data_IF_632838943397
#
_entry.id   IF_632838943397
#
_cell.length_a   1.000
_cell.length_b   1.000
_cell.length_c   1.000
_cell.angle_alpha   90.00
_cell.angle_beta   90.00
_cell.angle_gamma   90.00
#
_symmetry.space_group_name_H-M   'P 1'
#
loop_
_entity.id
_entity.type
_entity.pdbx_description
1 polymer ?
#
# COMPACT_ATOMS: atom_id res chain seq x y z
N UNK A 1 9.74 8.59 -9.81
CA UNK A 1 11.17 9.50 -10.36
C UNK A 1 12.16 8.12 -10.37
N UNK A 2 11.82 7.89 -9.05
CA UNK A 2 12.95 6.72 -8.69
C UNK A 2 13.53 5.39 -10.36
N UNK A 3 12.28 5.26 -10.55
CA UNK A 3 12.24 4.32 -12.02
C UNK A 3 13.18 4.72 -13.50
N UNK A 4 12.98 5.93 -13.50
CA UNK A 4 14.03 6.67 -14.25
C UNK A 4 15.60 6.31 -13.75
N UNK A 5 16.22 5.60 -12.86
CA UNK A 5 17.36 5.55 -12.26
C UNK A 5 18.18 4.90 -12.57
N UNK A 6 17.37 3.71 -12.24
CA UNK A 6 17.71 1.92 -13.05
C UNK A 6 18.24 1.44 -14.37
N UNK A 7 17.47 2.05 -15.03
CA UNK A 7 17.38 1.36 -16.10
C UNK A 7 17.39 3.19 -16.78
N UNK A 8 18.54 3.19 -18.09
CA UNK A 8 18.94 3.75 -18.59
C UNK A 8 17.54 5.72 -19.03
N UNK A 9 18.59 6.85 -18.84
CA UNK A 9 18.01 7.85 -19.05
C UNK A 9 17.40 8.28 -20.65
N UNK A 10 16.27 8.50 -20.28
CA UNK A 10 15.51 9.08 -21.36
C UNK A 10 16.08 10.69 -21.48
N UNK A 11 17.37 10.82 -22.47
CA UNK A 11 17.75 12.46 -22.28
C UNK A 11 16.69 13.17 -23.66
N UNK A 12 16.25 12.76 -24.62
CA UNK A 12 15.02 13.23 -25.66
C UNK A 12 13.90 12.38 -25.40
N UNK A 13 13.25 13.45 -25.61
CA UNK A 13 11.31 12.90 -25.98
C UNK A 13 11.45 11.97 -26.53
N UNK A 14 12.40 11.33 -27.80
CA UNK A 14 11.89 10.45 -28.89
C UNK A 14 12.83 9.48 -28.46
N UNK A 15 13.60 9.31 -27.26
CA UNK A 15 14.79 8.14 -27.29
C UNK A 15 13.72 6.95 -27.03
N UNK A 16 14.09 6.01 -27.96
CA UNK A 16 13.90 4.56 -27.83
C UNK A 16 14.88 3.79 -26.38
N UNK A 17 14.10 3.74 -25.37
CA UNK A 17 14.29 3.19 -24.03
C UNK A 17 14.17 1.83 -23.94
N UNK A 18 15.12 0.67 -23.06
CA UNK A 18 14.48 -0.78 -22.82
C UNK A 18 15.01 -0.70 -21.58
N UNK A 19 13.71 -1.19 -20.40
CA UNK A 19 13.93 -1.00 -19.39
C UNK A 19 14.80 -2.57 -18.84
N UNK A 20 16.08 -2.73 -18.14
CA UNK A 20 16.52 -4.02 -18.34
C UNK A 20 16.23 -5.05 -17.48
N UNK A 21 15.40 -4.55 -16.68
CA UNK A 21 14.39 -5.61 -15.74
C UNK A 21 12.94 -5.02 -15.89
N UNK A 22 12.14 -6.32 -15.65
CA UNK A 22 10.76 -5.54 -15.37
C UNK A 22 10.48 -5.23 -14.58
N UNK A 23 9.33 -4.34 -14.39
CA UNK A 23 9.25 -3.39 -13.05
C UNK A 23 8.58 -4.08 -12.19
N UNK A 24 7.92 -4.91 -12.10
CA UNK A 24 7.40 -5.91 -11.21
C UNK A 24 8.45 -6.30 -10.13
N UNK A 25 9.78 -6.64 -10.45
CA UNK A 25 10.90 -7.30 -9.52
C UNK A 25 11.64 -5.54 -8.81
N UNK A 26 10.91 -4.71 -9.68
CA UNK A 26 11.90 -3.30 -9.10
C UNK A 26 11.35 -2.89 -7.18
N UNK A 27 10.46 -3.57 -7.16
CA UNK A 27 9.74 -3.15 -5.64
C UNK A 27 9.93 -4.53 -4.80
N UNK A 28 10.40 -5.55 -5.28
CA UNK A 28 10.19 -6.92 -4.23
C UNK A 28 11.47 -6.62 -3.64
N UNK A 29 10.99 -7.67 -2.37
CA UNK A 29 12.79 -7.75 -1.76
C UNK A 29 13.74 -8.15 -2.29
N UNK A 30 15.21 -7.89 -1.73
CA UNK A 30 16.02 -8.88 -2.12
C UNK A 30 16.21 -9.94 -2.07
N UNK A 31 15.38 -10.70 -1.07
CA UNK A 31 15.38 -11.85 0.21
C UNK A 31 14.68 -12.75 -1.31
N UNK A 32 13.59 -11.88 -1.81
CA UNK A 32 12.48 -12.32 -2.84
C UNK A 32 12.77 -12.48 -4.34
N UNK A 33 13.88 -11.89 -4.66
CA UNK A 33 14.23 -11.78 -5.63
C UNK A 33 14.05 -10.54 -6.73
N UNK A 34 13.82 -9.61 -5.59
CA UNK A 34 13.74 -8.32 -6.61
C UNK A 34 15.16 -7.42 -6.35
N UNK A 35 14.72 -6.20 -6.82
CA UNK A 35 15.88 -5.08 -6.52
C UNK A 35 15.30 -4.55 -5.02
N UNK A 36 14.51 -4.45 -4.28
CA UNK A 36 14.18 -4.39 -2.90
C UNK A 36 14.06 -2.49 -3.10
N UNK A 37 13.68 -1.60 -4.11
CA UNK A 37 13.58 -0.61 -4.53
C UNK A 37 12.13 0.05 -3.83
N UNK A 38 12.49 0.89 -2.63
CA UNK A 38 11.45 1.51 -2.34
C UNK A 38 10.46 2.71 -3.09
N UNK A 39 8.64 2.13 -3.02
CA UNK A 39 7.71 2.62 -3.78
C UNK A 39 7.35 3.95 -2.39
N UNK A 40 7.72 5.46 -3.64
CA UNK A 40 7.46 6.77 -2.90
C UNK A 40 6.04 6.50 -2.63
N UNK A 41 5.30 6.61 -3.16
CA UNK A 41 3.90 6.44 -2.67
C UNK A 41 3.13 5.73 -1.88
N UNK A 42 3.68 3.92 -1.50
CA UNK A 42 3.71 3.42 -0.59
C UNK A 42 4.44 4.22 0.94
N UNK A 43 5.46 4.61 0.50
CA UNK A 43 6.12 5.20 1.60
C UNK A 43 5.26 6.62 2.46
N UNK A 44 4.83 7.49 1.75
CA UNK A 44 4.07 8.61 1.81
C UNK A 44 3.00 8.36 2.19
N UNK A 45 2.12 7.25 1.59
CA UNK A 45 0.56 6.47 2.26
C UNK A 45 0.93 6.00 3.84
N UNK A 46 2.13 5.84 3.82
CA UNK A 46 2.51 4.97 5.32
C UNK A 46 3.05 5.89 6.86
N UNK A 47 3.70 6.95 5.93
CA UNK A 47 3.85 8.07 6.99
C UNK A 47 2.77 8.81 7.18
N UNK A 48 1.66 8.90 6.17
CA UNK A 48 0.29 9.58 6.44
C UNK A 48 -0.80 8.62 7.72
N UNK A 49 -0.38 7.62 7.20
CA UNK A 49 -1.09 6.42 7.97
C UNK A 49 -0.67 6.43 9.84
N UNK A 50 0.83 6.49 9.57
CA UNK A 50 1.51 6.65 11.43
C UNK A 50 0.79 8.22 11.68
N UNK A 51 0.85 9.23 11.03
CA UNK A 51 0.55 9.99 11.70
C UNK A 51 -1.11 10.63 12.10
N UNK A 52 -1.68 9.73 11.33
CA UNK A 52 -3.16 9.59 11.85
C UNK A 52 -3.60 8.56 12.88
N UNK A 53 -2.40 7.25 12.82
CA UNK A 53 -2.15 6.82 14.29
C UNK A 53 -1.75 7.68 15.89
N UNK A 54 -0.95 8.32 15.06
CA UNK A 54 -0.15 9.69 15.96
C UNK A 54 -1.46 10.34 16.58
N UNK A 55 -2.19 10.76 15.91
CA UNK A 55 -3.87 11.75 16.30
C UNK A 55 -4.42 11.04 16.83
N UNK A 56 -5.18 9.90 17.01
CA UNK A 56 -5.46 9.13 17.06
C UNK A 56 -4.98 8.84 18.41
N UNK A 57 -4.16 8.01 18.83
CA UNK A 57 -3.89 7.54 20.20
C UNK A 57 -3.64 9.03 21.23
N UNK A 58 -3.10 10.22 20.52
CA UNK A 58 -3.00 11.20 21.18
C UNK A 58 -4.57 12.37 21.40
N UNK A 59 -5.59 11.65 20.52
CA UNK A 59 -6.86 12.30 20.85
C UNK A 59 -7.30 10.95 22.00
N UNK A 60 -6.74 10.12 22.64
CA UNK A 60 -7.59 9.52 23.70
C UNK A 60 -6.71 9.74 25.05
N UNK A 61 -5.56 10.37 25.30
CA UNK A 61 -5.10 11.08 26.10
C UNK A 61 -5.95 12.21 26.84
N UNK A 62 -6.04 12.44 27.93
CA UNK A 62 -7.33 13.65 28.34
C UNK A 62 -6.57 15.00 29.04
N UNK A 63 -5.17 14.81 28.63
CA UNK A 63 -3.97 15.44 29.73
C UNK A 63 -3.05 16.55 28.72
N UNK A 64 -3.34 16.55 27.45
CA UNK A 64 -2.45 16.68 26.96
C UNK A 64 -2.80 18.20 25.96
N UNK A 65 -1.75 19.01 26.19
CA UNK A 65 -1.61 20.38 24.59
C UNK A 65 -1.92 20.26 23.20
N UNK A 66 -2.11 20.73 22.51
CA UNK A 66 -3.32 20.34 21.73
C UNK A 66 -3.07 19.76 20.64
N UNK A 67 -2.43 19.32 20.36
CA UNK A 67 -2.31 18.61 18.42
C UNK A 67 -4.29 18.49 18.15
N UNK A 68 -4.52 17.92 18.82
CA UNK A 68 -6.15 17.73 18.08
C UNK A 68 -7.04 18.72 18.02
N UNK A 69 -6.36 20.14 18.54
CA UNK A 69 -7.24 21.68 17.66
C UNK A 69 -7.48 21.53 16.11
N UNK A 70 -6.52 21.50 15.85
CA UNK A 70 -6.32 21.34 14.64
C UNK A 70 -7.74 20.39 13.83
N UNK A 71 -8.03 19.29 14.05
CA UNK A 71 -8.85 18.75 13.47
C UNK A 71 -10.30 18.65 14.84
N UNK A 72 -10.52 19.39 15.32
CA UNK A 72 -11.48 19.40 15.99
C UNK A 72 -12.41 20.66 15.45
N UNK A 73 -11.06 21.56 15.10
CA UNK A 73 -11.70 23.10 13.99
C UNK A 73 -11.60 22.68 13.04
N UNK A 74 -11.25 21.39 12.19
CA UNK A 74 -11.10 21.58 10.50
C UNK A 74 -13.00 20.26 10.72
N UNK A 75 -12.92 19.40 11.63
CA UNK A 75 -14.86 19.10 12.08
C UNK A 75 -15.49 20.31 12.17
N UNK A 76 -15.14 21.14 12.80
CA UNK A 76 -16.10 22.31 13.31
C UNK A 76 -16.48 23.26 11.85
N UNK A 77 -14.94 22.99 11.14
CA UNK A 77 -15.43 23.86 9.83
C UNK A 77 -16.46 22.88 8.63
N UNK A 78 -15.96 21.78 8.92
CA UNK A 78 -16.88 21.14 7.46
C UNK A 78 -18.07 20.15 7.96
N UNK A 79 -18.03 19.70 9.08
CA UNK A 79 -19.64 19.19 9.88
C UNK A 79 -20.51 20.26 10.74
N UNK A 80 -21.89 20.12 10.29
CA UNK A 80 -22.80 20.63 10.96
C UNK A 80 -22.25 21.06 12.41
N UNK A 81 -22.75 21.67 13.21
CA UNK A 81 -22.37 22.14 14.71
C UNK A 81 -23.42 21.27 15.54
N UNK A 82 -22.39 19.79 15.55
CA UNK A 82 -23.03 19.01 17.05
C UNK A 82 -23.30 19.66 18.23
N UNK A 83 -23.49 19.34 19.49
CA UNK A 83 -23.05 19.21 20.82
C UNK A 83 -22.65 18.59 21.39
N UNK A 84 -22.31 17.42 20.50
CA UNK A 84 -20.62 16.21 20.58
C UNK A 84 -20.29 16.00 19.10
N UNK A 85 -18.70 16.12 18.94
CA UNK A 85 -18.37 15.65 17.93
C UNK A 85 -17.04 15.13 18.54
N UNK A 86 -16.43 14.00 17.55
CA UNK A 86 -15.83 13.13 17.87
C UNK A 86 -14.39 13.39 17.55
N UNK A 87 -13.35 13.95 17.52
CA UNK A 87 -12.08 14.01 17.05
C UNK A 87 -11.88 13.57 15.22
N UNK A 88 -12.56 11.90 15.24
CA UNK A 88 -12.18 10.75 14.29
C UNK A 88 -13.60 10.36 13.47
N UNK A 89 -14.50 11.39 13.98
CA UNK A 89 -15.54 11.29 13.57
C UNK A 89 -15.59 11.12 11.99
N UNK A 90 -15.03 11.86 11.46
CA UNK A 90 -14.39 12.37 9.70
C UNK A 90 -13.68 10.86 9.08
N UNK A 91 -13.38 10.22 9.58
CA UNK A 91 -12.81 8.74 8.92
C UNK A 91 -13.79 8.32 8.51
N UNK A 92 -14.87 8.12 9.24
CA UNK A 92 -16.31 7.22 9.24
C UNK A 92 -17.55 7.92 7.87
N UNK A 93 -17.22 8.87 8.07
CA UNK A 93 -17.80 9.78 6.66
C UNK A 93 -17.19 9.87 5.22
N UNK A 94 -17.93 9.51 4.71
CA UNK A 94 -17.65 9.22 2.59
C UNK A 94 -17.08 10.48 2.37
N UNK A 95 -15.71 10.49 1.62
CA UNK A 95 -15.49 11.39 1.04
C UNK A 95 -15.50 11.92 -0.12
N UNK A 96 -16.46 10.75 -0.91
CA UNK A 96 -17.12 10.58 -2.08
C UNK A 96 -18.32 11.83 -2.34
N UNK A 97 -19.10 11.90 -0.94
CA UNK A 97 -20.56 13.30 -0.43
C UNK A 97 -20.12 14.71 -0.52
N UNK A 98 -20.30 15.03 -1.45
CA UNK A 98 -20.14 16.38 -1.58
C UNK A 98 -21.50 17.18 -1.44
N UNK A 99 -21.82 18.21 -0.24
CA UNK A 99 -23.15 19.35 -0.37
C UNK A 99 -22.66 20.47 0.38
N UNK A 100 -23.62 21.22 0.38
CA UNK A 100 -23.87 22.11 1.73
C UNK A 100 -23.64 21.50 3.05
N UNK A 101 -24.12 20.59 3.66
CA UNK A 101 -24.53 19.42 4.58
C UNK A 101 -22.88 19.30 5.36
N UNK A 102 -22.33 19.00 3.98
CA UNK A 102 -20.54 18.67 3.99
C UNK A 102 -19.96 19.74 3.92
N UNK A 103 -18.99 20.78 3.98
CA UNK A 103 -18.15 21.89 3.53
C UNK A 103 -17.19 21.50 3.50
N UNK A 104 -17.18 20.79 1.92
CA UNK A 104 -15.54 19.57 1.71
C UNK A 104 -14.80 20.57 1.16
N UNK A 105 -15.30 22.16 0.47
CA UNK A 105 -14.65 22.88 0.48
C UNK A 105 -13.15 23.88 0.86
N UNK A 106 -14.04 23.23 2.54
CA UNK A 106 -12.86 23.86 3.56
C UNK A 106 -11.84 23.17 3.73
N UNK A 107 -11.60 21.48 3.41
CA UNK A 107 -10.79 20.79 3.55
C UNK A 107 -9.68 20.46 2.58
N UNK A 108 -8.51 20.54 2.97
CA UNK A 108 -7.13 20.83 2.49
C UNK A 108 -7.07 19.45 1.22
N UNK A 109 -6.35 19.51 0.38
CA UNK A 109 -5.87 18.55 -0.20
C UNK A 109 -4.76 17.33 0.41
N UNK A 110 -4.68 18.04 1.48
CA UNK A 110 -3.99 16.56 2.24
C UNK A 110 -4.63 15.86 3.00
N UNK A 111 -5.54 16.44 3.30
CA UNK A 111 -6.69 15.83 4.14
C UNK A 111 -7.84 14.66 3.11
N UNK A 112 -8.06 15.59 2.15
CA UNK A 112 -8.68 15.05 0.91
C UNK A 112 -8.16 13.48 0.39
N UNK A 113 -6.65 13.62 0.48
CA UNK A 113 -5.95 12.32 -0.49
C UNK A 113 -5.98 11.76 0.90
N UNK A 114 -5.84 11.76 2.22
CA UNK A 114 -5.68 10.92 3.21
C UNK A 114 -7.16 10.35 3.51
N UNK A 115 -7.68 10.78 3.23
CA UNK A 115 -9.59 10.08 3.42
C UNK A 115 -9.21 9.31 2.12
N UNK A 116 -9.31 9.13 1.12
CA UNK A 116 -9.19 8.65 -0.35
C UNK A 116 -8.68 7.16 -0.02
N UNK A 117 -7.05 7.15 0.59
CA UNK A 117 -6.62 6.35 1.08
C UNK A 117 -7.13 5.80 2.43
N UNK A 118 -7.31 5.78 2.91
CA UNK A 118 -8.21 5.64 4.37
C UNK A 118 -9.95 4.52 3.67
N UNK A 119 -10.17 5.02 2.90
CA UNK A 119 -11.42 4.11 2.38
C UNK A 119 -10.54 3.29 1.49
N UNK A 120 -9.88 3.11 0.83
CA UNK A 120 -9.22 2.60 -0.20
C UNK A 120 -8.68 1.23 0.84
N UNK A 121 -8.05 1.07 1.77
CA UNK A 121 -7.32 0.44 2.78
C UNK A 121 -8.32 -0.80 3.26
N UNK A 122 -8.09 -2.29 2.62
CA UNK A 122 -8.27 -3.37 3.33
C UNK A 122 -8.40 -3.31 4.35
N UNK A 123 -8.63 -3.44 5.14
CA UNK A 123 -8.76 -3.89 6.99
C UNK A 123 -9.23 -5.29 6.81
N UNK A 124 -8.65 -6.33 7.53
CA UNK A 124 -8.72 -7.56 7.62
C UNK A 124 -9.94 -7.48 8.82
N UNK A 125 -10.11 -6.75 10.03
CA UNK A 125 -11.01 -6.71 10.70
C UNK A 125 -11.88 -5.10 11.06
N UNK A 126 -13.04 -5.00 10.62
CA UNK A 126 -14.10 -4.23 10.91
C UNK A 126 -14.89 -4.18 12.19
N UNK A 127 -15.58 -2.81 12.46
CA UNK A 127 -16.90 -3.10 12.84
C UNK A 127 -17.68 -3.73 13.10
N UNK A 128 -17.71 -4.06 11.40
CA UNK A 128 -18.65 -5.57 11.47
C UNK A 128 -18.46 -6.69 11.93
N UNK A 129 -17.74 -6.56 12.03
CA UNK A 129 -16.63 -8.30 12.95
C UNK A 129 -16.49 -7.86 14.53
N UNK A 130 -17.57 -7.22 14.91
CA UNK A 130 -17.24 -7.05 16.23
C UNK A 130 -18.61 -8.01 17.14
N UNK A 131 -18.94 -8.51 18.64
CA UNK A 131 -20.12 -9.12 18.99
C UNK A 131 -20.96 -8.85 18.84
N UNK A 132 -22.27 -8.98 18.78
CA UNK A 132 -23.75 -8.50 18.56
C UNK A 132 -23.65 -6.58 19.43
N UNK A 133 -23.40 -7.08 20.49
CA UNK A 133 -23.84 -6.13 21.36
C UNK A 133 -22.77 -4.78 21.55
N UNK A 134 -21.13 -4.95 20.96
CA UNK A 134 -20.75 -3.95 20.77
C UNK A 134 -20.54 -3.64 19.65
N UNK A 135 -21.44 -4.25 18.91
CA UNK A 135 -21.70 -3.57 17.49
C UNK A 135 -22.84 -2.65 17.27
N UNK A 136 -23.74 -2.91 17.83
CA UNK A 136 -24.78 -2.57 18.42
C UNK A 136 -24.34 -0.91 18.55
N UNK A 137 -24.07 -1.19 19.88
CA UNK A 137 -23.18 0.07 20.45
C UNK A 137 -22.84 1.48 19.79
N UNK A 138 -21.36 0.48 18.98
CA UNK A 138 -20.63 1.01 18.01
C UNK A 138 -21.08 2.30 17.34
N UNK A 139 -22.26 1.26 16.27
CA UNK A 139 -23.16 2.00 15.49
C UNK A 139 -24.25 3.16 15.55
N UNK A 140 -25.09 2.79 16.87
CA UNK A 140 -25.56 3.54 16.98
C UNK A 140 -24.84 4.79 17.70
N UNK A 141 -24.01 4.98 17.78
CA UNK A 141 -23.04 6.16 18.14
C UNK A 141 -22.55 7.19 17.32
N UNK A 142 -22.61 6.31 15.87
CA UNK A 142 -21.36 7.02 14.57
C UNK A 142 -22.15 7.65 13.79
N UNK A 143 -22.00 8.46 13.25
CA UNK A 143 -22.38 9.71 12.81
C UNK A 143 -23.28 9.21 11.24
N UNK A 144 -24.48 9.57 11.51
CA UNK A 144 -25.61 8.71 10.46
C UNK A 144 -25.30 9.27 8.92
N UNK A 145 -25.45 10.84 8.89
CA UNK A 145 -25.80 10.97 8.00
C UNK A 145 -25.21 11.32 6.60
N UNK A 146 -23.82 11.03 6.20
CA UNK A 146 -22.95 10.87 5.50
C UNK A 146 -21.64 9.47 5.53
N UNK A 147 -22.08 8.25 6.22
CA UNK A 147 -21.65 7.09 7.17
C UNK A 147 -21.08 6.41 5.56
N UNK A 148 -19.73 5.99 5.66
CA UNK A 148 -18.77 5.15 4.84
C UNK A 148 -19.52 3.99 4.54
N UNK A 149 -20.36 3.65 5.80
CA UNK A 149 -20.50 1.62 5.56
C UNK A 149 -21.87 1.91 5.55
N UNK A 150 -22.46 0.75 4.55
CA UNK A 150 -23.75 0.33 3.70
C UNK A 150 -24.76 0.04 4.90
N UNK A 151 -24.08 -0.71 6.02
CA UNK A 151 -25.38 -1.15 6.90
C UNK A 151 -25.99 -0.10 7.63
N UNK A 152 -25.34 1.44 7.54
CA UNK A 152 -25.56 2.54 8.26
C UNK A 152 -26.56 3.38 6.91
N UNK A 153 -26.77 2.45 5.86
CA UNK A 153 -27.31 3.50 4.86
C UNK A 153 -28.76 2.68 5.03
N UNK A 154 -29.84 3.58 4.63
CA UNK A 154 -31.20 3.18 4.35
C UNK A 154 -31.67 2.93 2.72
N UNK A 155 -32.44 1.93 2.49
CA UNK A 155 -33.04 1.48 1.35
C UNK A 155 -34.28 2.08 0.92
N UNK A 156 -34.08 2.60 -0.43
CA UNK A 156 -34.91 3.12 -0.82
C UNK A 156 -35.93 2.40 -1.71
N UNK A 157 -37.35 2.49 -1.56
CA UNK A 157 -38.22 1.70 -2.43
C UNK A 157 -38.25 1.85 -3.54
N UNK A 158 -37.98 0.79 -4.59
CA UNK A 158 -38.16 0.60 -5.88
C UNK A 158 -38.79 1.26 -6.48
N UNK A 159 -38.52 2.04 -7.47
CA UNK A 159 -39.20 2.51 -8.27
C UNK A 159 -39.26 1.82 -9.53
N UNK A 160 -40.24 0.64 -9.67
CA UNK A 160 -40.12 -0.68 -10.99
C UNK A 160 -39.32 -1.50 -10.76
N UNK A 161 -39.45 -2.35 -11.74
CA UNK A 161 -39.58 -3.98 -11.25
C UNK A 161 -37.99 -4.53 -11.74
N UNK A 162 -37.08 -3.51 -12.08
CA UNK A 162 -36.02 -3.71 -13.18
C UNK A 162 -34.57 -3.22 -12.09
N UNK A 163 -34.76 -2.86 -11.43
CA UNK A 163 -33.47 -2.08 -10.32
C UNK A 163 -33.17 -2.80 -8.73
N UNK A 164 -31.88 -3.16 -8.48
CA UNK A 164 -31.85 -3.91 -7.63
C UNK A 164 -31.82 -2.72 -6.30
N UNK A 165 -32.71 -2.97 -5.18
CA UNK A 165 -32.67 -2.11 -4.06
C UNK A 165 -31.16 -0.86 -3.80
N UNK A 166 -31.44 0.60 -3.45
CA UNK A 166 -30.11 0.65 -3.87
C UNK A 166 -29.97 1.59 -2.71
N UNK A 167 -28.85 1.34 -1.87
CA UNK A 167 -28.77 2.09 -0.58
C UNK A 167 -27.97 3.39 -0.72
N UNK A 168 -28.71 4.04 0.31
CA UNK A 168 -28.34 5.69 0.62
C UNK A 168 -27.81 6.23 1.90
N UNK A 169 -26.83 7.24 2.22
CA UNK A 169 -27.01 7.51 3.51
C UNK A 169 -28.11 8.42 3.59
N UNK A 170 -28.73 8.73 4.56
CA UNK A 170 -29.58 10.01 5.14
C UNK A 170 -28.86 11.10 4.82
N UNK A 171 -28.43 11.69 4.47
CA UNK A 171 -27.70 12.74 4.08
C UNK A 171 -28.30 12.91 2.45
N UNK A 172 -28.44 12.21 1.73
CA UNK A 172 -28.59 12.25 0.08
C UNK A 172 -29.76 12.46 -0.35
N UNK A 173 -30.76 13.81 0.67
CA UNK A 173 -31.67 13.39 -0.09
C UNK A 173 -31.69 14.72 -0.91
N UNK A 174 -32.86 14.83 -1.79
CA UNK A 174 -33.19 16.10 -2.35
C UNK A 174 -33.10 17.29 -1.92
N UNK A 175 -32.75 18.82 -2.38
CA UNK A 175 -33.78 19.64 -2.23
C UNK A 175 -34.85 19.55 -2.58
N UNK A 176 -35.78 20.77 -1.75
CA UNK A 176 -35.15 20.95 -0.37
C UNK A 176 -35.21 20.37 1.02
N UNK A 177 -35.23 19.07 1.02
CA UNK A 177 -35.60 18.05 1.95
C UNK A 177 -33.79 18.17 2.50
N UNK A 178 -33.16 18.78 1.92
CA UNK A 178 -32.03 18.15 2.53
C UNK A 178 -31.66 19.55 3.79
N UNK A 179 -31.53 20.67 2.72
CA UNK A 179 -31.50 21.57 3.53
C UNK A 179 -32.24 21.56 4.75
N UNK A 180 -33.48 21.09 4.90
CA UNK A 180 -34.10 21.12 6.24
C UNK A 180 -33.85 20.00 6.82
N UNK A 181 -32.75 18.93 6.73
CA UNK A 181 -32.45 17.34 7.32
C UNK A 181 -30.82 18.30 7.98
N UNK A 182 -30.41 19.30 7.28
CA UNK A 182 -29.00 20.13 7.84
C UNK A 182 -29.88 20.81 9.27
N UNK A 183 -31.29 21.65 8.92
CA UNK A 183 -31.42 22.52 9.93
C UNK A 183 -31.89 21.78 11.43
N UNK A 184 -32.52 20.39 11.08
CA UNK A 184 -32.87 19.58 12.18
C UNK A 184 -31.85 19.28 12.66
N UNK A 185 -30.73 18.53 12.49
CA UNK A 185 -29.49 18.53 12.69
C UNK A 185 -28.47 19.58 13.60
N UNK A 186 -28.44 20.30 13.05
CA UNK A 186 -28.27 21.84 13.89
C UNK A 186 -28.90 22.19 15.23
N UNK A 187 -30.64 22.33 14.87
CA UNK A 187 -31.13 22.67 16.05
C UNK A 187 -31.44 21.59 16.97
N UNK A 188 -31.97 20.49 16.63
CA UNK A 188 -32.20 19.17 17.69
C UNK A 188 -31.03 18.62 17.75
N UNK A 189 -29.97 18.55 17.34
CA UNK A 189 -28.72 18.14 17.86
C UNK A 189 -28.41 16.71 17.27
N UNK A 190 -29.22 16.27 16.41
CA UNK A 190 -29.15 14.62 16.03
C UNK A 190 -28.29 14.48 15.08
N UNK A 191 -27.19 13.85 15.67
CA UNK A 191 -26.19 13.33 14.84
C UNK A 191 -26.24 11.75 14.28
N UNK A 192 -26.34 11.01 15.52
CA UNK A 192 -26.22 9.60 15.51
C UNK A 192 -27.70 9.12 15.91
N UNK A 193 -27.94 7.81 15.48
CA UNK A 193 -29.34 7.02 16.25
C UNK A 193 -29.36 6.88 17.31
N UNK A 194 -28.43 7.24 18.08
CA UNK A 194 -28.84 7.40 19.82
C UNK A 194 -29.01 8.64 20.16
N UNK A 195 -29.52 9.72 19.61
CA UNK A 195 -29.56 10.74 19.58
C UNK A 195 -31.40 11.00 19.79
N UNK A 196 -31.82 10.10 18.95
CA UNK A 196 -33.13 9.58 18.62
C UNK A 196 -33.77 9.14 20.51
N UNK A 197 -33.40 8.63 20.63
CA UNK A 197 -33.51 7.67 21.80
C UNK A 197 -32.85 8.36 22.85
N UNK A 198 -32.17 9.61 23.22
CA UNK A 198 -32.14 10.34 23.88
C UNK A 198 -32.93 10.89 25.43
N UNK A 199 -34.07 10.98 25.24
CA UNK A 199 -35.41 11.44 26.24
C UNK A 199 -36.09 10.11 26.73
N UNK A 200 -36.33 9.23 26.10
CA UNK A 200 -37.01 7.93 26.98
C UNK A 200 -36.61 7.02 26.69
N UNK A 201 -34.88 6.93 26.58
CA UNK A 201 -34.19 5.57 26.98
C UNK A 201 -34.83 4.30 25.90
N UNK A 202 -35.59 4.77 24.64
CA UNK A 202 -36.13 3.77 23.77
C UNK A 202 -36.54 4.35 22.47
N UNK A 203 -36.77 3.61 21.14
CA UNK A 203 -36.62 3.76 19.81
C UNK A 203 -38.44 4.80 20.08
N UNK A 204 -37.75 6.38 19.48
CA UNK A 204 -39.17 6.84 19.66
C UNK A 204 -40.29 6.45 18.78
N UNK A 205 -41.63 6.44 19.11
CA UNK A 205 -42.69 6.45 17.91
C UNK A 205 -42.78 7.31 17.19
N UNK A 206 -43.14 7.11 15.93
CA UNK A 206 -43.59 8.35 14.71
C UNK A 206 -44.30 9.23 15.12
N UNK A 207 -44.73 9.40 15.50
CA UNK A 207 -45.69 10.69 16.56
C UNK A 207 -45.27 11.40 16.96
N UNK A 208 -44.16 10.62 18.01
CA UNK A 208 -43.64 11.43 19.09
C UNK A 208 -42.30 11.81 18.53
N UNK A 209 -41.32 11.24 17.78
CA UNK A 209 -40.33 11.76 16.85
C UNK A 209 -41.12 13.25 16.40
N UNK A 210 -42.04 12.87 15.56
CA UNK A 210 -42.40 14.39 14.68
C UNK A 210 -42.81 15.19 15.70
N UNK A 211 -43.68 15.13 16.28
CA UNK A 211 -44.02 16.31 17.96
C UNK A 211 -42.91 16.99 18.09
N UNK A 212 -41.57 16.24 18.79
CA UNK A 212 -40.68 16.86 19.05
C UNK A 212 -39.71 17.50 18.18
N UNK A 213 -39.62 17.41 16.91
CA UNK A 213 -38.61 17.59 16.34
C UNK A 213 -39.52 18.90 14.55
N UNK A 214 -40.76 19.09 15.31
CA UNK A 214 -41.48 20.44 14.94
C UNK A 214 -40.88 21.49 15.18
N UNK A 215 -40.44 22.75 14.15
CA UNK A 215 -39.48 23.99 14.55
C UNK A 215 -40.78 24.81 13.91
N UNK A 216 -41.74 25.57 14.96
CA UNK A 216 -42.36 26.54 14.57
C UNK A 216 -42.13 27.88 14.40
N UNK A 217 -40.55 28.24 14.36
CA UNK A 217 -39.81 29.40 14.27
C UNK A 217 -39.24 28.92 12.64
N UNK A 218 -39.19 27.58 12.23
CA UNK A 218 -39.12 27.63 10.67
C UNK A 218 -39.86 28.53 9.48
N UNK A 219 -39.33 29.70 9.47
CA UNK A 219 -40.78 30.35 8.39
C UNK A 219 -40.99 29.66 7.00
N UNK A 220 -39.64 29.33 6.58
CA UNK A 220 -39.51 28.76 4.83
C UNK A 220 -40.34 27.40 4.91
N UNK A 221 -41.06 26.73 5.73
CA UNK A 221 -41.63 25.33 5.91
C UNK A 221 -42.72 25.06 6.44
N UNK A 222 -43.76 25.13 5.92
CA UNK A 222 -44.84 25.02 6.84
C UNK A 222 -44.56 23.57 7.96
N UNK A 223 -45.52 23.66 8.96
CA UNK A 223 -45.12 22.65 9.76
C UNK A 223 -45.72 20.92 8.94
N UNK A 224 -46.89 21.59 7.97
CA UNK A 224 -47.43 20.46 7.42
C UNK A 224 -46.24 19.49 6.62
N UNK A 225 -45.19 20.51 6.04
CA UNK A 225 -44.21 19.91 5.30
C UNK A 225 -43.14 19.35 5.83
N UNK A 226 -42.91 19.87 7.13
CA UNK A 226 -41.90 19.47 8.39
C UNK A 226 -42.47 18.24 8.59
N UNK A 227 -43.71 17.97 9.40
CA UNK A 227 -44.27 16.66 9.56
C UNK A 227 -43.93 15.71 8.14
N UNK A 228 -44.27 15.69 7.19
CA UNK A 228 -44.09 15.26 6.24
C UNK A 228 -42.83 14.51 5.96
N UNK A 229 -41.65 15.22 5.94
CA UNK A 229 -40.40 14.95 6.16
C UNK A 229 -39.69 14.26 7.07
N UNK A 230 -40.08 14.82 8.54
CA UNK A 230 -39.78 13.98 9.61
C UNK A 230 -40.03 12.52 9.76
N UNK A 231 -41.74 12.63 9.09
CA UNK A 231 -41.85 10.75 8.93
C UNK A 231 -41.10 10.30 8.28
N UNK A 232 -40.37 10.77 6.77
CA UNK A 232 -39.56 9.99 5.77
C UNK A 232 -38.50 10.22 6.69
N UNK A 233 -37.67 10.56 7.57
CA UNK A 233 -36.54 10.67 8.52
C UNK A 233 -36.75 9.32 9.39
N UNK A 234 -37.36 9.57 10.03
CA UNK A 234 -37.70 8.80 10.98
C UNK A 234 -37.93 7.66 10.52
N UNK A 235 -38.66 6.74 9.49
CA UNK A 235 -39.12 5.92 8.41
C UNK A 235 -37.36 5.28 7.78
N UNK A 236 -36.73 6.00 7.42
CA UNK A 236 -35.40 5.82 7.26
C UNK A 236 -34.46 5.57 8.00
N UNK A 237 -34.54 5.71 9.23
CA UNK A 237 -33.39 6.02 10.32
C UNK A 237 -34.19 4.42 11.14
N UNK A 238 -35.42 4.54 11.05
CA UNK A 238 -35.71 3.04 12.00
C UNK A 238 -35.55 1.73 11.44
N UNK A 239 -35.04 1.57 9.63
CA UNK A 239 -34.75 0.77 8.67
C UNK A 239 -33.65 0.44 9.14
N UNK A 240 -32.57 0.81 9.60
CA UNK A 240 -31.24 1.08 10.01
C UNK A 240 -31.17 0.41 11.21
N UNK A 241 -31.77 0.69 12.05
CA UNK A 241 -32.10 0.66 13.32
C UNK A 241 -32.52 -0.83 13.52
N UNK A 242 -33.27 -1.50 12.84
CA UNK A 242 -34.13 -2.31 12.32
C UNK A 242 -32.76 -3.47 11.92
N UNK A 243 -32.23 -3.27 11.07
CA UNK A 243 -30.53 -3.72 10.57
C UNK A 243 -30.13 -4.23 11.35
N UNK A 244 -29.61 -3.05 12.64
CA UNK A 244 -28.88 -3.34 13.35
C UNK A 244 -28.92 -4.21 14.08
N UNK A 245 -30.68 -4.52 14.69
CA UNK A 245 -31.26 -5.45 15.86
C UNK A 245 -31.18 -4.76 16.69
N UNK A 246 -31.33 -3.14 16.54
CA UNK A 246 -30.90 -2.47 18.02
C UNK A 246 -32.17 -1.90 18.60
N UNK A 247 -33.12 -2.82 18.25
CA UNK A 247 -34.55 -2.83 18.95
C UNK A 247 -34.56 -2.74 20.40
N UNK A 248 -33.99 -3.83 21.59
CA UNK A 248 -33.95 -4.06 22.37
C UNK A 248 -32.99 -3.63 23.24
N UNK A 249 -32.15 -2.98 21.99
CA UNK A 249 -30.36 -1.84 22.91
C UNK A 249 -30.87 -0.71 23.46
N UNK A 250 -31.33 -1.04 24.76
CA UNK A 250 -31.19 0.34 25.49
C UNK A 250 -30.07 1.01 25.63
N UNK A 251 -29.60 1.95 25.33
CA UNK A 251 -28.51 2.62 25.91
C UNK A 251 -28.55 2.83 27.21
N UNK A 252 -27.96 1.97 28.13
CA UNK A 252 -27.40 1.51 29.56
C UNK A 252 -26.70 3.07 29.85
N UNK A 253 -26.96 4.00 31.20
CA UNK A 253 -26.92 5.06 31.35
C UNK A 253 -24.83 5.35 31.57
N UNK A 254 -24.54 3.89 32.16
CA UNK A 254 -23.14 3.93 32.22
C UNK A 254 -22.20 4.24 30.88
N UNK A 255 -22.71 4.25 30.03
CA UNK A 255 -21.84 4.43 28.70
C UNK A 255 -22.16 6.20 27.91
N UNK A 256 -22.78 7.16 29.25
CA UNK A 256 -22.71 8.45 28.24
C UNK A 256 -21.79 9.15 28.61
N UNK A 257 -20.38 9.16 28.45
CA UNK A 257 -19.28 9.47 28.65
C UNK A 257 -17.29 9.53 28.70
N UNK A 258 -16.78 8.50 27.83
CA UNK A 258 -15.84 7.84 28.38
C UNK A 258 -15.15 6.63 27.11
N UNK A 259 -15.84 5.70 26.57
CA UNK A 259 -14.96 5.44 24.91
C UNK A 259 -15.47 5.80 24.06
N UNK A 260 -14.10 6.76 23.67
CA UNK A 260 -13.77 7.81 22.84
C UNK A 260 -13.77 6.52 21.35
N UNK A 261 -15.11 6.66 20.78
CA UNK A 261 -15.36 5.95 19.44
C UNK A 261 -13.84 5.97 18.32
N UNK A 262 -13.37 5.04 18.52
CA UNK A 262 -11.73 5.08 16.85
C UNK A 262 -12.74 3.65 16.43
N UNK A 263 -12.46 3.93 15.09
CA UNK A 263 -12.38 3.16 14.32
C UNK A 263 -12.32 2.00 14.30
N UNK A 264 -13.43 1.10 14.65
CA UNK A 264 -13.05 -0.28 15.04
C UNK A 264 -12.41 -1.13 13.94
N UNK A 265 -11.24 -0.85 12.91
CA UNK A 265 -10.83 -1.59 12.12
C UNK A 265 -9.14 -2.05 12.23
N UNK A 266 -8.39 -3.20 11.86
CA UNK A 266 -7.39 -4.06 12.59
C UNK A 266 -6.86 -4.36 10.88
N UNK A 267 -5.94 -5.36 11.52
CA UNK A 267 -5.13 -6.30 10.81
C UNK A 267 -4.70 -7.26 11.61
N UNK A 268 -4.09 -8.11 10.98
CA UNK A 268 -3.93 -9.75 11.47
C UNK A 268 -2.12 -9.58 11.19
N UNK A 269 -1.58 -9.42 12.32
CA UNK A 269 0.20 -9.65 12.49
C UNK A 269 0.46 -11.11 13.08
N UNK A 270 1.40 -11.68 12.31
CA UNK A 270 1.61 -12.78 12.79
C UNK A 270 0.36 -13.64 13.63
N UNK A 271 -0.65 -13.89 12.92
CA UNK A 271 -2.20 -13.96 14.18
C UNK A 271 -2.88 -13.20 15.09
N UNK A 272 -1.76 -12.46 15.78
CA UNK A 272 -2.34 -11.22 16.72
C UNK A 272 -3.21 -10.13 15.82
N UNK A 273 -4.79 -10.10 15.85
CA UNK A 273 -4.98 -8.73 15.70
C UNK A 273 -4.21 -7.47 16.53
N UNK A 274 -4.13 -6.95 15.25
CA UNK A 274 -4.13 -5.50 16.28
C UNK A 274 -5.22 -4.26 15.53
N UNK A 275 -5.71 -3.76 16.65
CA UNK A 275 -6.24 -2.72 16.11
C UNK A 275 -6.08 -1.07 15.97
N UNK A 276 -6.95 -0.47 15.34
CA UNK A 276 -6.26 0.90 15.08
C UNK A 276 -6.49 1.89 16.77
N UNK A 277 -5.87 2.86 17.08
CA UNK A 277 -4.11 3.28 16.31
C UNK A 277 -2.83 2.38 17.08
N UNK A 278 -3.28 1.13 17.95
CA UNK A 278 -2.57 0.62 18.24
C UNK A 278 -1.31 -0.90 17.06
N UNK A 279 -1.32 -0.28 16.10
CA UNK A 279 -1.11 -1.34 15.05
C UNK A 279 1.13 -0.50 14.65
N UNK A 280 1.25 -2.03 15.02
CA UNK A 280 2.79 -2.00 14.80
C UNK A 280 3.32 -0.79 13.83
N UNK A 281 4.21 -0.21 13.54
CA UNK A 281 5.16 0.41 12.98
C UNK A 281 5.82 -0.03 11.44
N UNK A 282 5.93 -0.99 12.45
CA UNK A 282 6.50 -2.60 11.05
C UNK A 282 5.42 -2.70 10.13
N UNK A 283 3.86 -3.30 10.66
CA UNK A 283 3.40 -3.61 10.16
C UNK A 283 2.42 -2.51 9.06
N UNK A 284 2.32 -1.67 9.17
CA UNK A 284 1.76 -0.23 8.52
C UNK A 284 2.24 -0.42 6.60
N UNK A 285 3.43 -0.62 6.33
CA UNK A 285 3.82 -0.48 4.86
C UNK A 285 2.89 -1.48 4.40
N UNK A 286 3.10 -2.88 4.98
CA UNK A 286 1.75 -4.12 4.21
C UNK A 286 0.80 -4.03 4.36
N UNK A 287 -0.07 -3.22 5.09
CA UNK A 287 -1.51 -2.60 4.71
C UNK A 287 -1.50 -1.54 3.60
N UNK A 288 -0.94 -0.08 3.71
CA UNK A 288 -1.14 0.53 2.82
C UNK A 288 -0.79 0.10 1.52
N UNK A 289 -0.01 -0.55 0.85
CA UNK A 289 0.92 -1.82 0.42
C UNK A 289 1.63 -2.70 -0.13
N UNK A 290 1.38 -3.59 -1.03
CA UNK A 290 2.35 -4.59 -0.99
C UNK A 290 2.56 -4.56 -2.40
N UNK A 291 3.63 -4.97 -2.74
CA UNK A 291 4.70 -5.38 -4.07
C UNK A 291 3.33 -6.27 -5.09
N UNK A 292 3.30 -5.70 -6.31
CA UNK A 292 2.62 -7.01 -7.14
C UNK A 292 3.13 -8.43 -7.13
N UNK A 293 2.63 -9.41 -7.19
CA UNK A 293 3.35 -10.74 -7.96
C UNK A 293 3.54 -10.54 -8.92
N UNK A 294 4.90 -11.04 -9.33
CA UNK A 294 5.60 -10.69 -10.62
C UNK A 294 4.70 -11.75 -11.89
N UNK A 295 4.67 -11.60 -12.83
CA UNK A 295 3.84 -12.32 -13.83
C UNK A 295 4.84 -12.73 -14.95
N UNK A 296 6.04 -12.40 -15.34
CA UNK A 296 6.78 -12.46 -16.14
C UNK A 296 7.76 -13.52 -15.32
N UNK A 297 8.74 -13.97 -16.19
CA UNK A 297 10.17 -15.10 -15.78
C UNK A 297 11.18 -14.24 -15.07
N UNK A 298 11.78 -14.68 -14.01
CA UNK A 298 12.74 -13.90 -13.09
C UNK A 298 14.27 -14.02 -13.98
N UNK A 299 14.88 -12.86 -14.32
CA UNK A 299 16.02 -12.16 -15.32
C UNK A 299 16.87 -13.45 -15.06
N UNK A 300 16.98 -14.07 -14.10
CA UNK A 300 18.10 -15.10 -14.01
C UNK A 300 17.74 -16.57 -14.78
N UNK A 301 16.27 -16.46 -15.07
CA UNK A 301 16.34 -17.70 -15.82
C UNK A 301 16.49 -17.56 -17.47
N UNK A 302 16.96 -16.52 -17.66
CA UNK A 302 18.00 -16.04 -19.17
C UNK A 302 19.08 -16.78 -18.94
N UNK A 303 19.94 -17.03 -17.67
CA UNK A 303 21.00 -17.81 -17.89
C UNK A 303 20.90 -19.28 -17.76
N UNK A 304 19.99 -19.55 -17.10
CA UNK A 304 19.09 -21.17 -16.49
C UNK A 304 18.02 -21.36 -16.35
N UNK A 305 16.65 -21.82 -17.44
CA UNK A 305 15.81 -21.83 -17.20
C UNK A 305 14.75 -22.69 -16.36
N UNK A 306 15.63 -23.56 -15.84
CA UNK A 306 15.09 -23.93 -14.46
C UNK A 306 15.39 -23.32 -12.95
N UNK A 307 16.02 -21.90 -13.23
CA UNK A 307 16.01 -20.97 -11.94
C UNK A 307 14.66 -20.70 -11.54
N UNK A 308 14.08 -21.31 -10.38
CA UNK A 308 12.72 -21.35 -9.11
C UNK A 308 13.25 -20.43 -7.81
N UNK A 309 12.22 -19.87 -7.39
CA UNK A 309 12.27 -19.12 -6.31
C UNK A 309 13.44 -19.59 -5.47
N UNK A 310 13.60 -21.02 -4.83
CA UNK A 310 15.08 -21.23 -4.58
C UNK A 310 15.95 -20.95 -4.22
N UNK A 311 16.47 -21.18 -5.38
CA UNK A 311 17.06 -20.54 -6.51
C UNK A 311 18.33 -18.87 -6.30
N UNK A 312 16.78 -18.43 -6.73
CA UNK A 312 17.28 -17.22 -6.11
C UNK A 312 17.15 -16.77 -4.67
N UNK A 313 16.28 -17.64 -3.85
CA UNK A 313 16.73 -17.19 -2.11
C UNK A 313 18.29 -17.59 -1.91
N UNK A 314 18.48 -18.73 -2.87
CA UNK A 314 20.22 -18.95 -2.19
C UNK A 314 21.05 -18.29 -3.35
N UNK A 315 20.93 -17.45 -3.91
CA UNK A 315 21.34 -16.33 -4.45
C UNK A 315 21.34 -14.66 -3.72
N UNK A 316 20.32 -14.81 -3.03
CA UNK A 316 19.89 -13.32 -2.33
C UNK A 316 20.67 -14.12 -0.61
N UNK A 317 20.93 -14.96 -0.38
CA UNK A 317 21.42 -15.52 1.15
C UNK A 317 23.02 -15.30 0.71
N UNK A 318 23.58 -15.75 -0.78
CA UNK A 318 25.13 -15.93 -0.92
C UNK A 318 25.47 -14.39 -1.00
N UNK A 319 24.89 -13.59 -1.73
CA UNK A 319 25.06 -11.71 -1.63
C UNK A 319 25.42 -11.19 -0.71
N UNK A 320 24.53 -11.86 0.67
CA UNK A 320 24.79 -11.27 1.86
C UNK A 320 26.51 -11.68 2.36
N UNK A 321 26.27 -13.15 2.03
CA UNK A 321 27.64 -13.52 2.62
C UNK A 321 28.85 -13.14 1.74
N UNK A 322 28.94 -12.78 0.88
CA UNK A 322 30.19 -12.14 -0.55
C UNK A 322 30.33 -10.67 0.35
N UNK A 323 29.15 -10.45 0.94
CA UNK A 323 29.23 -8.58 0.84
C UNK A 323 30.08 -8.66 2.34
N UNK A 324 30.34 -9.29 3.39
CA UNK A 324 31.52 -9.79 4.32
C UNK A 324 32.77 -10.04 3.86
N UNK A 325 33.15 -10.89 2.59
CA UNK A 325 34.54 -10.96 1.89
C UNK A 325 34.65 -10.31 0.73
N UNK A 326 34.01 -9.47 0.28
CA UNK A 326 34.28 -9.08 -1.02
C UNK A 326 33.67 -7.31 -0.74
N UNK A 327 34.59 -6.14 -1.67
CA UNK A 327 34.39 -5.43 -1.90
C UNK A 327 32.99 -4.93 -2.36
N UNK A 328 32.23 -3.51 -2.15
CA UNK A 328 31.15 -3.48 -2.79
C UNK A 328 30.76 -4.08 -4.08
N UNK A 329 31.96 -3.44 -4.98
CA UNK A 329 31.67 -2.64 -6.13
C UNK A 329 32.14 -4.28 -7.20
N UNK A 330 32.53 -5.30 -6.47
CA UNK A 330 32.30 -6.68 -7.12
C UNK A 330 31.15 -7.72 -6.92
N UNK A 331 30.67 -7.45 -5.62
CA UNK A 331 29.37 -7.85 -5.25
C UNK A 331 28.28 -7.70 -5.83
N UNK A 332 27.81 -5.91 -6.45
CA UNK A 332 27.56 -5.32 -7.26
C UNK A 332 27.35 -6.36 -8.65
N UNK A 333 28.46 -6.20 -8.89
CA UNK A 333 29.08 -6.49 -10.77
C UNK A 333 28.47 -7.61 -10.86
N UNK A 334 28.61 -8.87 -9.92
CA UNK A 334 28.42 -10.01 -9.62
C UNK A 334 26.24 -10.20 -9.57
N UNK A 335 25.78 -9.39 -8.61
CA UNK A 335 24.80 -9.04 -8.83
C UNK A 335 23.96 -8.72 -9.81
N UNK A 336 24.41 -7.82 -10.68
CA UNK A 336 23.59 -6.61 -12.18
C UNK A 336 24.23 -7.82 -12.95
N UNK A 337 25.17 -8.94 -13.11
CA UNK A 337 25.32 -10.28 -14.20
C UNK A 337 24.06 -11.48 -13.65
N UNK A 338 23.63 -11.75 -12.64
CA UNK A 338 23.15 -12.57 -12.09
C UNK A 338 21.47 -11.95 -12.48
N UNK A 339 21.47 -10.76 -11.97
CA UNK A 339 19.64 -10.12 -12.68
C UNK A 339 19.45 -9.70 -14.32
N UNK A 340 20.51 -9.92 -14.84
CA UNK A 340 20.44 -9.39 -16.23
C UNK A 340 20.38 -7.51 -16.48
N UNK A 341 21.50 -7.20 -15.91
CA UNK A 341 21.19 -5.55 -15.46
C UNK A 341 22.18 -4.82 -15.91
N UNK A 342 23.41 -5.53 -16.86
CA UNK A 342 24.35 -5.21 -17.50
C UNK A 342 24.14 -4.50 -18.93
N UNK A 343 24.61 -3.32 -19.29
CA UNK A 343 23.99 -3.11 -20.19
C UNK A 343 25.34 -3.07 -21.14
N UNK A 344 25.17 -4.74 -21.48
CA UNK A 344 25.96 -5.53 -22.83
C UNK A 344 25.50 -5.14 -23.98
N UNK A 345 26.40 -4.92 -25.42
CA UNK A 345 25.86 -4.32 -26.34
C UNK A 345 24.66 -4.95 -27.11
N UNK A 346 24.69 -6.66 -27.24
CA UNK A 346 23.38 -7.01 -27.64
C UNK A 346 22.14 -6.44 -27.17
N UNK A 347 21.65 -6.03 -26.04
CA UNK A 347 20.63 -5.66 -25.23
C UNK A 347 20.16 -3.82 -26.45
N UNK A 348 21.17 -3.80 -27.03
CA UNK A 348 20.52 -2.60 -27.49
C UNK A 348 20.49 -2.98 -29.28
N UNK A 349 19.81 -3.73 -29.43
CA UNK A 349 19.07 -4.45 -31.17
C UNK A 349 18.83 -3.08 -31.40
N UNK A 350 17.89 -2.40 -30.59
CA UNK A 350 16.70 -1.81 -31.22
C UNK A 350 17.61 -0.05 -32.00
N UNK A 351 18.73 0.00 -31.85
CA UNK A 351 19.63 1.02 -32.55
C UNK A 351 20.22 0.75 -33.57
N UNK A 352 20.39 -1.09 -34.04
CA UNK A 352 21.03 -1.27 -35.24
C UNK A 352 20.99 -0.21 -36.48
N UNK A 353 19.68 0.20 -36.17
CA UNK A 353 19.27 1.12 -37.90
C UNK A 353 20.40 2.17 -37.65
N UNK A 354 21.00 3.19 -36.57
CA UNK A 354 21.55 4.32 -36.24
C UNK A 354 23.38 3.17 -36.59
N UNK A 355 23.43 2.17 -35.54
CA UNK A 355 24.59 1.72 -35.38
C UNK A 355 24.72 0.02 -35.83
N UNK A 356 24.87 0.22 -37.36
CA UNK A 356 24.96 -1.33 -37.27
C UNK A 356 25.98 -2.48 -36.99
N UNK A 357 26.81 -1.86 -36.14
CA UNK A 357 27.83 -2.45 -35.46
C UNK A 357 27.50 -2.58 -33.74
N UNK A 358 25.71 -2.33 -33.48
CA UNK A 358 25.79 -2.19 -32.08
C UNK A 358 26.21 -3.17 -31.40
N UNK A 359 25.54 -3.91 -31.93
CA UNK A 359 25.66 -5.39 -31.11
C UNK A 359 26.92 -6.39 -30.63
N UNK A 360 28.15 -6.08 -31.92
CA UNK A 360 28.83 -6.77 -31.82
C UNK A 360 30.19 -6.57 -30.86
N UNK A 361 30.42 -7.91 -30.71
CA UNK A 361 32.37 -7.45 -30.25
C UNK A 361 33.07 -8.02 -30.62
N UNK A 362 33.84 -7.03 -31.92
CA UNK A 362 34.56 -7.57 -32.81
C UNK A 362 33.72 -8.21 -33.91
N UNK A 363 33.35 -9.47 -34.21
CA UNK A 363 32.73 -10.25 -35.07
C UNK A 363 31.67 -11.10 -34.38
N UNK A 364 31.43 -11.10 -33.44
CA UNK A 364 30.59 -12.08 -32.45
C UNK A 364 29.78 -11.39 -31.43
N UNK A 365 28.58 -11.85 -30.94
CA UNK A 365 27.50 -10.86 -30.44
C UNK A 365 28.32 -10.67 -29.02
N UNK A 366 27.58 -9.61 -28.82
CA UNK A 366 28.54 -9.63 -27.25
C UNK A 366 26.88 -9.79 -26.41
N UNK A 367 26.31 -10.73 -25.99
CA UNK A 367 25.77 -11.45 -25.02
C UNK A 367 26.75 -11.35 -23.79
N UNK A 368 25.76 -11.24 -22.67
CA UNK A 368 26.99 -11.41 -21.33
C UNK A 368 27.76 -12.77 -21.03
N UNK A 369 27.59 -13.99 -21.71
CA UNK A 369 28.67 -15.34 -21.81
C UNK A 369 29.45 -14.71 -22.26
N UNK A 370 29.16 -14.23 -23.46
CA UNK A 370 30.40 -13.92 -24.52
C UNK A 370 31.65 -12.80 -23.99
N UNK A 371 30.80 -11.53 -23.53
CA UNK A 371 31.77 -10.65 -23.23
C UNK A 371 32.42 -11.07 -21.55
N UNK A 372 31.67 -12.53 -21.15
CA UNK A 372 32.59 -12.46 -19.67
C UNK A 372 32.97 -14.14 -19.54
N UNK A 373 32.92 -14.61 -20.73
CA UNK A 373 33.48 -16.01 -20.49
C UNK A 373 33.85 -16.18 -22.03
N UNK A 374 33.38 -16.49 -23.43
CA UNK A 374 33.51 -16.61 -24.70
C UNK A 374 34.72 -15.78 -25.22
N UNK A 375 34.60 -14.48 -25.20
CA UNK A 375 35.38 -13.92 -25.45
C UNK A 375 36.63 -13.97 -25.85
N UNK A 376 37.99 -13.83 -26.87
CA UNK A 376 39.29 -14.03 -26.28
C UNK A 376 39.94 -13.84 -25.54
N UNK A 377 39.69 -11.86 -25.34
CA UNK A 377 39.92 -11.59 -23.85
C UNK A 377 39.87 -12.52 -22.31
N UNK A 378 38.79 -12.79 -22.98
CA UNK A 378 38.07 -13.06 -21.46
C UNK A 378 38.48 -14.52 -21.34
N UNK A 379 38.57 -15.51 -22.33
CA UNK A 379 39.12 -16.85 -22.07
C UNK A 379 40.51 -16.87 -21.39
N UNK A 380 41.03 -15.71 -22.52
CA UNK A 380 42.72 -15.40 -21.82
C UNK A 380 42.98 -15.71 -20.38
N UNK A 381 41.93 -14.67 -19.38
CA UNK A 381 42.14 -14.51 -18.08
C UNK A 381 41.58 -15.46 -17.57
N UNK A 382 40.07 -16.22 -17.73
CA UNK A 382 39.57 -17.57 -17.53
C UNK A 382 40.60 -18.72 -17.67
N UNK A 383 41.68 -19.19 -18.19
CA UNK A 383 42.70 -20.52 -18.50
C UNK A 383 43.67 -20.01 -16.57
N UNK A 384 43.76 -19.15 -16.68
CA UNK A 384 44.59 -18.90 -15.09
C UNK A 384 43.96 -19.28 -14.19
N UNK A 385 42.52 -18.90 -13.96
CA UNK A 385 41.60 -19.13 -12.93
C UNK A 385 41.15 -20.57 -13.06
N UNK A 386 40.93 -20.98 -13.78
CA UNK A 386 40.27 -21.82 -14.34
C UNK A 386 41.01 -23.43 -14.19
N UNK A 387 42.57 -23.02 -14.04
CA UNK A 387 43.54 -24.15 -13.78
C UNK A 387 42.99 -23.96 -12.55
N UNK A 388 43.82 -22.61 -11.95
CA UNK A 388 43.09 -23.09 -10.39
C UNK A 388 42.04 -23.68 -9.66
N UNK A 389 40.95 -23.35 -9.98
CA UNK A 389 39.61 -24.06 -9.43
C UNK A 389 39.65 -25.29 -10.38
N UNK A 390 40.43 -26.05 -11.10
CA UNK A 390 40.68 -27.47 -11.19
C UNK A 390 41.45 -28.48 -10.30
N UNK A 391 42.51 -27.48 -9.17
CA UNK A 391 42.49 -27.99 -8.21
C UNK A 391 41.99 -28.67 -6.81
N UNK A 392 40.96 -27.55 -7.25
CA UNK A 392 40.33 -27.24 -5.79
C UNK A 392 38.82 -28.03 -5.97
N UNK A 393 38.27 -28.12 -7.10
CA UNK A 393 36.85 -28.35 -7.12
C UNK A 393 37.02 -29.56 -7.98
N UNK A 394 35.67 -29.91 -7.73
CA UNK A 394 35.59 -31.81 -8.19
C UNK A 394 35.16 -31.66 -9.53
N UNK A 395 34.72 -30.29 -10.22
CA UNK A 395 34.23 -30.49 -11.74
C UNK A 395 34.88 -28.88 -11.75
N UNK A 396 35.13 -28.82 -13.69
CA UNK A 396 35.63 -27.60 -13.98
C UNK A 396 34.20 -26.34 -14.01
N UNK A 397 34.42 -25.05 -13.43
CA UNK A 397 33.55 -24.51 -13.73
C UNK A 397 32.75 -23.66 -14.93
N UNK A 398 31.64 -23.67 -14.88
CA UNK A 398 30.97 -23.93 -16.02
C UNK A 398 30.47 -21.84 -16.47
N UNK A 399 30.19 -21.20 -17.42
CA UNK A 399 29.12 -20.18 -17.74
C UNK A 399 28.25 -20.01 -16.45
N UNK A 400 27.06 -21.24 -16.49
CA UNK A 400 26.09 -20.82 -14.67
C UNK A 400 27.20 -20.61 -13.80
N UNK A 401 27.94 -21.45 -13.44
CA UNK A 401 28.89 -20.86 -12.14
C UNK A 401 29.59 -19.73 -12.22
N UNK A 402 29.75 -19.26 -12.76
CA UNK A 402 29.91 -17.57 -12.77
C UNK A 402 28.89 -16.87 -12.94
N UNK A 403 28.17 -17.24 -13.71
CA UNK A 403 27.36 -15.94 -14.06
C UNK A 403 26.02 -15.74 -12.75
N UNK A 404 25.79 -17.23 -11.97
CA UNK A 404 24.89 -17.53 -10.82
C UNK A 404 25.47 -17.49 -9.72
N UNK A 405 27.07 -17.38 -9.92
CA UNK A 405 27.59 -17.38 -8.68
C UNK A 405 27.16 -19.12 -8.11
N UNK A 406 26.83 -19.76 -8.56
CA UNK A 406 26.64 -21.60 -7.62
C UNK A 406 27.66 -22.26 -6.80
N UNK A 407 26.87 -22.85 -5.99
CA UNK A 407 28.24 -23.25 -4.82
C UNK A 407 28.92 -24.64 -5.54
N UNK A 408 30.23 -24.84 -5.48
CA UNK A 408 30.82 -25.85 -6.41
C UNK A 408 30.94 -26.47 -5.30
N UNK A 409 31.50 -27.85 -5.59
CA UNK A 409 31.57 -28.84 -5.21
C UNK A 409 33.77 -29.15 -4.60
N UNK A 410 34.04 -28.85 -3.30
CA UNK A 410 35.15 -28.64 -3.16
C UNK A 410 35.69 -30.67 -3.34
N UNK A 411 37.14 -30.14 -3.68
CA UNK A 411 37.99 -32.14 -3.62
C UNK A 411 37.87 -32.47 -2.62
N UNK A 412 38.23 -33.69 -2.07
CA UNK A 412 37.75 -34.46 -0.68
C UNK A 412 39.22 -34.17 -0.39
N UNK A 413 40.48 -33.45 -0.50
CA UNK A 413 41.46 -32.92 -0.27
C UNK A 413 40.96 -31.54 0.58
N UNK A 414 40.02 -31.01 0.52
CA UNK A 414 39.95 -29.90 0.70
C UNK A 414 38.88 -29.58 1.56
N UNK A 415 38.46 -30.43 2.43
CA UNK A 415 37.14 -30.81 2.71
C UNK A 415 36.86 -30.13 3.61
N UNK A 416 38.30 -30.34 5.04
CA UNK A 416 38.36 -29.21 5.94
C UNK A 416 38.86 -27.67 5.81
N UNK A 417 38.76 -27.48 4.53
CA UNK A 417 39.12 -25.94 4.22
C UNK A 417 37.79 -25.52 3.17
N UNK A 418 36.61 -26.14 3.08
CA UNK A 418 35.63 -25.79 1.96
C UNK A 418 35.36 -24.19 1.88
N UNK A 419 35.19 -23.88 3.17
CA UNK A 419 34.65 -22.44 3.76
C UNK A 419 35.58 -21.21 2.83
N UNK A 420 37.06 -21.50 3.08
CA UNK A 420 38.12 -20.94 3.10
C UNK A 420 37.79 -20.90 1.36
N UNK A 421 37.85 -22.38 0.61
CA UNK A 421 38.20 -22.69 -0.40
C UNK A 421 36.88 -22.20 -1.62
N UNK A 422 35.95 -21.82 -0.94
CA UNK A 422 34.80 -21.41 -1.74
C UNK A 422 34.59 -19.76 -1.48
N UNK A 423 35.28 -19.09 -0.60
CA UNK A 423 35.35 -17.95 -0.45
C UNK A 423 36.62 -17.23 -1.08
N UNK A 424 37.86 -18.02 -1.31
CA UNK A 424 38.76 -17.57 -2.23
C UNK A 424 38.30 -17.65 -3.83
N UNK A 425 37.16 -18.81 -4.26
CA UNK A 425 36.84 -19.08 -5.52
C UNK A 425 36.10 -17.68 -5.93
N UNK A 426 35.10 -17.27 -4.82
CA UNK A 426 33.93 -16.26 -5.04
C UNK A 426 35.21 -14.91 -5.31
N UNK A 427 36.19 -14.82 -4.76
CA UNK A 427 37.20 -13.43 -4.74
C UNK A 427 37.34 -13.71 -6.14
N UNK A 428 38.42 -14.69 -6.75
CA UNK A 428 38.73 -14.91 -7.85
C UNK A 428 37.73 -14.61 -9.09
N UNK A 429 36.57 -15.15 -9.02
CA UNK A 429 35.97 -15.25 -9.72
C UNK A 429 35.02 -13.44 -10.04
N UNK A 430 35.06 -13.07 -8.91
CA UNK A 430 34.38 -11.82 -9.00
C UNK A 430 35.33 -10.30 -9.57
N UNK A 431 36.84 -10.68 -8.78
CA UNK A 431 37.80 -9.70 -9.25
C UNK A 431 37.90 -10.16 -11.09
N UNK A 432 38.22 -11.29 -11.49
CA UNK A 432 38.40 -11.46 -12.99
C UNK A 432 37.09 -10.87 -13.58
N UNK A 433 35.44 -11.14 -13.21
CA UNK A 433 34.72 -10.32 -13.57
C UNK A 433 34.56 -8.83 -13.66
N UNK A 434 34.87 -8.63 -12.61
CA UNK A 434 35.13 -7.24 -12.70
C UNK A 434 36.17 -6.44 -13.44
N UNK A 435 37.61 -7.03 -13.73
CA UNK A 435 38.75 -6.72 -14.56
C UNK A 435 38.69 -6.78 -15.73
N UNK A 436 37.75 -7.88 -16.70
CA UNK A 436 36.69 -8.10 -18.24
C UNK A 436 35.71 -6.40 -17.93
N UNK A 437 35.12 -6.56 -17.35
CA UNK A 437 33.98 -5.29 -17.08
C UNK A 437 34.79 -4.17 -17.17
N UNK A 438 35.63 -3.61 -16.67
CA UNK A 438 36.50 -2.45 -16.50
C UNK A 438 37.23 -2.13 -17.57
N UNK A 439 37.77 -3.18 -18.07
CA UNK A 439 38.71 -3.07 -19.17
C UNK A 439 37.70 -2.49 -20.71
N UNK A 440 36.76 -3.53 -20.98
CA UNK A 440 36.04 -3.66 -21.76
C UNK A 440 35.51 -1.92 -21.60
N UNK A 441 34.97 -1.25 -20.90
CA UNK A 441 34.04 -0.12 -20.42
C UNK A 441 35.17 0.80 -21.12
N UNK A 442 36.32 0.82 -20.29
CA UNK A 442 37.37 1.68 -20.55
C UNK A 442 37.63 1.55 -22.62
N UNK A 443 37.93 0.66 -22.76
CA UNK A 443 37.73 0.47 -24.70
C UNK A 443 36.70 1.33 -25.12
N UNK A 444 35.40 1.37 -24.44
CA UNK A 444 34.75 1.43 -25.16
C UNK A 444 34.76 2.97 -25.38
N UNK A 445 35.01 3.95 -23.66
CA UNK A 445 35.02 5.50 -23.22
C UNK A 445 36.63 6.06 -24.46
N UNK A 446 37.45 4.97 -24.42
CA UNK A 446 39.17 5.38 -25.12
C UNK A 446 38.74 4.71 -26.75
N UNK A 447 37.43 4.70 -27.24
CA UNK A 447 37.33 4.74 -28.68
C UNK A 447 38.06 3.49 -29.11
N UNK A 448 39.09 2.83 -28.64
CA UNK A 448 39.93 1.45 -28.73
C UNK A 448 38.84 0.15 -28.86
N UNK A 449 38.24 -0.37 -30.13
CA UNK A 449 37.40 -1.44 -30.54
C UNK A 449 38.38 -2.19 -30.89
#
# INVERSE_FOLDING_TARGET
MLNRFVLSRKHNRDATHIQLIPGEFLYLRRADGGLGIPSLDAQLKRQRFIFMMQFVAQAQETTGRWWTTASTELLRSILPRYSKCHALDLLTISPQRHGEMIKWRHVSTWWKTTWTWWHRTSWDKRWSDLHSDERVKYALHQPIWFHSDAELHYEQQMRGSTASAHRRCIGMAPEPQRSFRLHVSRVFGLRSLADFMRIENAWPTQVGFVTRHIDFTLVDITPGQQAKWLRALYREATQIVNRLEAGDVVLSPLIRDSQRLIPYVGVLNNEKLCLFPAIPRSAVLRIVWTPKPPTKPHPMKVHWDRIDASHVKTHAKLGKRLRKVLLPIFEDLQFRLAFRLLPVRSRFWFLEHVNPGIRKCVRAIESDQHLFFDCTFALGLWRHVLDIARILFKHKPTWLDIALAREMRVRDEWTDHEAIVVDVWHVLRSVTLHFVWSDRNRCLFDGRQ
#
